data_IF_743168194889
#
_entry.id   IF_743168194889
#
_cell.length_a   1.000
_cell.length_b   1.000
_cell.length_c   1.000
_cell.angle_alpha   90.00
_cell.angle_beta   90.00
_cell.angle_gamma   90.00
#
_symmetry.space_group_name_H-M   'P 1'
#
loop_
_entity.id
_entity.type
_entity.pdbx_description
1 polymer ?
#
# COMPACT_ATOMS: atom_id res chain seq x y z
N UNK A 1 -21.89 9.18 6.05
CA UNK A 1 -22.97 9.54 5.06
C UNK A 1 -22.19 9.40 3.88
N UNK A 2 -23.00 8.30 3.09
CA UNK A 2 -22.46 7.13 1.53
C UNK A 2 -22.62 8.42 0.22
N UNK A 3 -22.50 9.35 0.53
CA UNK A 3 -22.49 10.66 -0.63
C UNK A 3 -21.56 11.72 -0.21
N UNK A 4 -20.74 12.05 -1.31
CA UNK A 4 -19.80 13.60 -1.73
C UNK A 4 -20.38 14.35 -3.11
N UNK A 5 -20.54 15.41 -3.10
CA UNK A 5 -21.41 16.40 -3.44
C UNK A 5 -19.78 17.54 -3.55
N UNK A 6 -19.46 17.44 -4.91
CA UNK A 6 -18.13 18.56 -5.40
C UNK A 6 -19.02 19.37 -6.44
N UNK A 7 -19.04 20.77 -6.06
CA UNK A 7 -19.31 21.73 -7.15
C UNK A 7 -18.47 22.60 -7.39
N UNK A 8 -18.45 23.19 -8.75
CA UNK A 8 -17.65 24.44 -9.49
C UNK A 8 -17.34 25.48 -8.61
N UNK A 9 -16.54 25.94 -8.15
CA UNK A 9 -16.35 27.21 -7.88
C UNK A 9 -16.45 28.41 -8.12
N UNK A 10 -17.59 29.33 -8.38
CA UNK A 10 -17.55 30.44 -8.94
C UNK A 10 -16.32 31.36 -9.25
N UNK A 11 -15.91 31.56 -8.02
CA UNK A 11 -14.70 32.85 -7.28
C UNK A 11 -13.49 32.15 -7.63
N UNK A 12 -13.52 31.04 -8.31
CA UNK A 12 -11.99 30.29 -8.80
C UNK A 12 -10.99 31.26 -9.21
N UNK A 13 -9.87 31.72 -9.20
CA UNK A 13 -8.67 32.50 -9.20
C UNK A 13 -8.19 32.07 -10.76
N UNK A 14 -8.55 31.08 -11.28
CA UNK A 14 -8.02 30.25 -12.36
C UNK A 14 -9.42 31.02 -13.31
N UNK A 15 -9.35 29.63 -14.13
CA UNK A 15 -10.85 29.07 -15.25
C UNK A 15 -11.67 27.97 -14.31
N UNK A 16 -12.58 28.95 -14.54
CA UNK A 16 -13.58 27.54 -13.76
C UNK A 16 -14.07 26.41 -14.30
N UNK A 17 -14.28 25.20 -13.39
CA UNK A 17 -14.33 24.32 -14.11
C UNK A 17 -15.87 23.89 -15.12
N UNK A 18 -15.38 23.38 -16.29
CA UNK A 18 -16.51 22.99 -17.41
C UNK A 18 -17.62 22.27 -16.52
N UNK A 19 -17.22 21.23 -15.29
CA UNK A 19 -18.44 20.47 -15.01
C UNK A 19 -18.92 20.93 -13.73
N UNK A 20 -20.25 21.54 -13.72
CA UNK A 20 -20.38 22.53 -12.49
C UNK A 20 -20.75 21.45 -11.51
N UNK A 21 -21.23 20.07 -11.50
CA UNK A 21 -21.19 19.28 -10.29
C UNK A 21 -21.09 17.93 -10.58
N UNK A 22 -20.33 17.42 -9.54
CA UNK A 22 -20.05 16.25 -9.46
C UNK A 22 -20.65 15.30 -8.14
N UNK A 23 -21.76 14.22 -8.24
CA UNK A 23 -21.85 13.57 -7.16
C UNK A 23 -21.23 12.05 -7.32
N UNK A 24 -20.65 12.11 -5.89
CA UNK A 24 -19.71 10.59 -5.85
C UNK A 24 -20.80 10.15 -5.08
N UNK A 25 -21.13 8.43 -5.10
CA UNK A 25 -21.79 8.07 -4.07
C UNK A 25 -20.90 6.55 -3.31
N UNK A 26 -20.77 6.52 -2.36
CA UNK A 26 -19.91 5.46 -1.36
C UNK A 26 -21.39 4.44 -1.10
N UNK A 27 -21.22 2.89 -2.33
CA UNK A 27 -21.92 1.80 -1.78
C UNK A 27 -21.11 0.51 -1.26
N UNK A 28 -21.37 0.06 0.03
CA UNK A 28 -20.65 -0.70 0.30
C UNK A 28 -20.65 -2.28 -0.68
N UNK A 29 -21.95 -2.24 -0.95
CA UNK A 29 -22.23 -3.27 -2.01
C UNK A 29 -22.56 -3.36 -3.54
N UNK A 30 -22.55 -3.31 -4.62
CA UNK A 30 -22.89 -3.01 -5.59
C UNK A 30 -23.64 -4.75 -6.26
N UNK A 31 -25.17 -4.84 -5.75
CA UNK A 31 -25.62 -5.67 -5.87
C UNK A 31 -25.83 -5.34 -7.96
N UNK A 32 -26.02 -7.17 -8.40
CA UNK A 32 -26.38 -7.11 -10.13
C UNK A 32 -27.73 -5.61 -10.02
N UNK A 33 -28.41 -5.66 -9.29
CA UNK A 33 -30.07 -5.15 -9.56
C UNK A 33 -29.70 -3.43 -9.45
N UNK A 34 -29.02 -3.20 -8.97
CA UNK A 34 -27.91 -1.62 -8.51
C UNK A 34 -27.09 -1.87 -9.78
N UNK A 35 -26.25 -2.77 -10.75
CA UNK A 35 -25.93 -2.25 -11.64
C UNK A 35 -25.94 -2.31 -12.97
N UNK A 36 -27.48 -3.26 -12.61
CA UNK A 36 -28.45 -2.92 -14.14
C UNK A 36 -29.19 -1.52 -14.16
N UNK A 37 -29.31 -1.06 -12.85
CA UNK A 37 -30.19 0.35 -12.93
C UNK A 37 -29.71 1.20 -13.42
N UNK A 38 -27.62 1.10 -13.18
CA UNK A 38 -26.55 2.56 -13.60
C UNK A 38 -26.29 2.03 -14.93
N UNK A 39 -27.18 2.37 -16.13
CA UNK A 39 -26.71 2.60 -17.42
C UNK A 39 -26.09 3.44 -17.58
N UNK A 40 -24.69 3.33 -17.79
CA UNK A 40 -24.29 4.42 -18.16
C UNK A 40 -23.87 4.44 -19.52
N UNK A 41 -24.74 5.52 -19.86
CA UNK A 41 -24.90 5.67 -21.84
C UNK A 41 -23.54 6.21 -21.99
N UNK A 42 -22.62 4.71 -22.42
CA UNK A 42 -20.75 4.76 -23.01
C UNK A 42 -21.49 4.37 -24.27
N UNK A 43 -20.28 4.74 -25.35
CA UNK A 43 -19.78 4.23 -26.34
C UNK A 43 -20.26 2.54 -26.58
N UNK A 44 -21.12 2.21 -27.38
CA UNK A 44 -21.47 0.47 -27.66
C UNK A 44 -20.27 -0.18 -27.32
N UNK A 45 -20.83 -1.58 -27.10
CA UNK A 45 -20.28 -2.33 -26.89
C UNK A 45 -18.54 -2.83 -28.15
N UNK A 46 -17.47 -2.72 -27.80
CA UNK A 46 -16.79 -2.47 -28.81
C UNK A 46 -15.55 -1.79 -28.68
N UNK A 47 -15.60 -0.73 -28.25
CA UNK A 47 -14.62 0.35 -27.68
C UNK A 47 -14.05 -0.13 -26.59
N UNK A 48 -13.13 0.07 -26.60
CA UNK A 48 -12.77 -0.07 -24.78
C UNK A 48 -13.22 0.91 -24.06
N UNK A 49 -14.00 0.69 -23.59
CA UNK A 49 -14.73 1.83 -22.51
C UNK A 49 -14.05 2.10 -21.40
N UNK A 50 -12.50 1.40 -20.84
CA UNK A 50 -11.39 1.42 -19.94
C UNK A 50 -10.23 1.85 -20.36
N UNK A 51 -9.91 2.91 -20.14
CA UNK A 51 -8.28 2.55 -20.18
C UNK A 51 -7.37 2.50 -18.24
N UNK A 52 -6.35 1.38 -18.67
CA UNK A 52 -6.03 0.37 -17.87
C UNK A 52 -4.67 1.46 -17.53
N UNK A 53 -4.47 1.67 -16.46
CA UNK A 53 -3.09 2.68 -16.17
C UNK A 53 -2.52 1.85 -14.49
N UNK A 54 -1.29 1.91 -14.78
CA UNK A 54 -0.49 1.14 -13.57
C UNK A 54 -0.38 2.81 -12.81
N UNK A 55 -0.75 2.09 -11.54
CA UNK A 55 -0.74 3.00 -10.51
C UNK A 55 1.10 3.61 -9.85
N UNK A 56 0.81 5.01 -9.88
CA UNK A 56 2.29 5.46 -9.34
C UNK A 56 2.27 5.27 -8.22
N UNK A 57 2.62 4.16 -7.51
CA UNK A 57 2.15 3.53 -6.30
C UNK A 57 2.93 2.30 -5.57
N UNK A 58 3.40 2.27 -4.80
CA UNK A 58 3.60 0.98 -3.97
C UNK A 58 3.33 0.27 -2.52
N UNK A 59 3.22 -0.74 -2.52
CA UNK A 59 3.16 -1.35 -0.76
C UNK A 59 4.46 -1.15 -0.79
N UNK A 60 5.19 -1.28 0.63
CA UNK A 60 6.27 -0.99 0.94
C UNK A 60 6.34 -1.38 2.56
N UNK A 61 7.89 -1.89 2.96
CA UNK A 61 7.91 -2.28 4.61
C UNK A 61 8.60 -1.38 4.65
N UNK A 62 8.22 -0.64 5.78
CA UNK A 62 9.39 0.00 6.66
C UNK A 62 9.75 -0.29 7.86
N UNK A 63 11.11 -0.54 7.81
CA UNK A 63 11.62 -1.20 9.56
C UNK A 63 11.70 0.09 10.09
N UNK A 64 11.25 -0.25 11.85
CA UNK A 64 11.35 0.74 12.90
C UNK A 64 12.45 0.25 13.76
N UNK A 65 13.12 1.67 13.84
CA UNK A 65 14.51 1.75 13.85
C UNK A 65 14.62 1.85 15.65
N UNK A 66 13.18 2.14 16.48
CA UNK A 66 13.08 1.97 17.92
C UNK A 66 12.59 0.35 18.56
N UNK A 67 12.63 -0.47 17.30
CA UNK A 67 12.53 -1.55 17.69
C UNK A 67 14.15 -2.51 17.95
N UNK A 68 14.50 -3.27 18.71
CA UNK A 68 15.95 -3.72 18.71
C UNK A 68 15.47 -4.62 17.24
N UNK A 69 14.48 -5.25 16.81
CA UNK A 69 14.82 -6.46 15.43
C UNK A 69 14.18 -5.34 14.27
N UNK A 70 13.84 -4.34 14.45
CA UNK A 70 13.61 -3.36 13.56
C UNK A 70 15.06 -2.26 12.99
N UNK A 71 15.43 -2.04 13.66
CA UNK A 71 16.87 -1.43 13.64
C UNK A 71 18.27 -2.58 13.29
N UNK A 72 18.21 -4.17 13.66
CA UNK A 72 18.97 -5.15 13.50
C UNK A 72 19.04 -5.20 11.80
N UNK A 73 20.61 -4.67 11.33
CA UNK A 73 21.08 -5.22 10.12
C UNK A 73 20.47 -6.25 9.02
N UNK A 74 21.08 -7.18 9.90
CA UNK A 74 20.73 -8.69 9.70
C UNK A 74 19.76 -9.53 9.41
N UNK A 75 18.92 -9.06 10.51
CA UNK A 75 17.48 -9.09 9.99
C UNK A 75 16.80 -8.26 9.44
N UNK A 76 16.43 -7.09 9.32
CA UNK A 76 16.24 -6.28 7.65
C UNK A 76 16.71 -6.98 6.22
N UNK A 77 18.05 -7.51 6.19
CA UNK A 77 18.51 -7.98 5.25
C UNK A 77 18.01 -9.32 4.84
N UNK A 78 17.81 -10.14 5.70
CA UNK A 78 17.22 -12.09 5.93
C UNK A 78 15.51 -11.18 5.71
N UNK A 79 14.60 -10.21 6.10
CA UNK A 79 13.96 -10.16 5.83
C UNK A 79 13.22 -9.77 4.34
N UNK A 80 14.02 -8.71 4.18
CA UNK A 80 14.07 -8.34 2.58
C UNK A 80 14.64 -9.40 1.50
N UNK A 81 15.03 -10.52 1.87
CA UNK A 81 15.70 -11.67 1.21
C UNK A 81 14.17 -12.33 1.08
N UNK A 82 13.48 -12.87 2.38
CA UNK A 82 12.69 -13.66 2.43
C UNK A 82 11.35 -13.24 1.83
N UNK A 83 11.18 -12.03 1.97
CA UNK A 83 9.86 -10.78 1.60
C UNK A 83 10.17 -10.02 0.46
N UNK A 84 11.17 -10.71 -0.75
CA UNK A 84 11.48 -10.68 -1.87
C UNK A 84 9.90 -10.17 -2.48
N UNK A 85 10.05 -9.11 -3.02
CA UNK A 85 8.67 -8.75 -4.39
C UNK A 85 7.75 -9.86 -4.84
N UNK A 86 8.86 -10.74 -5.75
CA UNK A 86 8.51 -11.94 -6.85
C UNK A 86 8.21 -12.98 -5.77
N UNK A 87 8.77 -13.18 -4.42
CA UNK A 87 7.80 -14.22 -3.65
C UNK A 87 6.63 -13.87 -3.35
N UNK A 88 6.29 -12.73 -2.95
CA UNK A 88 5.29 -12.32 -2.16
C UNK A 88 3.92 -12.22 -3.08
N UNK A 89 4.22 -12.02 -4.90
CA UNK A 89 3.68 -12.43 -6.14
C UNK A 89 3.16 -13.11 -6.03
N UNK A 90 4.65 -14.32 -6.26
CA UNK A 90 4.53 -15.67 -6.56
C UNK A 90 3.02 -16.77 -5.78
N UNK A 91 3.32 -15.94 -4.00
CA UNK A 91 2.31 -16.63 -3.31
C UNK A 91 0.80 -15.91 -3.36
N UNK A 92 0.48 -14.68 -4.03
CA UNK A 92 -0.54 -14.28 -3.66
C UNK A 92 -1.52 -15.42 -5.05
N UNK A 93 -2.61 -14.53 -4.00
CA UNK A 93 -4.19 -15.35 -5.26
C UNK A 93 -4.09 -14.87 -7.32
N UNK A 94 -4.34 -15.56 -7.42
CA UNK A 94 -4.14 -15.52 -9.55
C UNK A 94 -4.97 -14.41 -9.75
N UNK A 95 -5.80 -13.43 -9.34
CA UNK A 95 -6.25 -12.29 -9.22
C UNK A 95 -5.34 -10.88 -9.10
N UNK A 96 -4.60 -11.00 -7.94
CA UNK A 96 -3.55 -10.30 -7.47
C UNK A 96 -2.40 -10.73 -8.27
N UNK A 97 -1.80 -11.36 -8.72
CA UNK A 97 -0.83 -12.00 -9.50
C UNK A 97 -0.88 -10.96 -11.12
N UNK A 98 -1.97 -11.05 -11.42
CA UNK A 98 -2.48 -10.29 -12.81
C UNK A 98 -2.51 -8.68 -12.74
N UNK A 99 -2.40 -7.95 -11.13
CA UNK A 99 -2.54 -7.02 -10.98
C UNK A 99 -1.25 -6.17 -10.21
N UNK A 100 -0.78 -7.29 -9.63
CA UNK A 100 0.77 -6.72 -8.96
C UNK A 100 2.17 -7.18 -9.67
N UNK A 101 3.09 -5.81 -9.25
CA UNK A 101 4.14 -6.00 -10.12
C UNK A 101 5.44 -6.22 -8.92
N UNK A 102 6.90 -6.75 -9.01
CA UNK A 102 7.85 -6.40 -8.01
C UNK A 102 8.22 -4.81 -8.26
N UNK A 103 8.26 -4.44 -7.06
CA UNK A 103 8.60 -3.02 -7.03
C UNK A 103 10.02 -3.07 -6.44
N UNK A 104 11.22 -2.38 -6.73
CA UNK A 104 12.45 -2.69 -5.78
C UNK A 104 13.31 -1.10 -5.27
N UNK A 105 12.13 -0.45 -5.60
CA UNK A 105 12.45 0.81 -4.79
C UNK A 105 10.81 1.46 -4.93
N UNK A 106 10.87 3.01 -4.08
CA UNK A 106 9.51 3.78 -4.08
C UNK A 106 9.31 4.35 -5.04
N UNK A 107 10.64 4.77 -6.24
CA UNK A 107 9.87 5.44 -7.31
C UNK A 107 10.21 4.46 -8.55
N UNK A 108 8.86 4.17 -9.35
CA UNK A 108 8.65 3.14 -10.34
C UNK A 108 10.38 3.61 -11.42
N UNK A 109 10.99 2.70 -11.27
CA UNK A 109 11.96 2.56 -12.76
C UNK A 109 13.57 2.86 -11.82
N UNK A 110 13.62 2.69 -10.42
CA UNK A 110 15.13 3.80 -10.02
C UNK A 110 15.59 2.30 -9.49
N UNK A 111 16.69 1.97 -10.38
CA UNK A 111 17.32 1.07 -9.67
C UNK A 111 16.62 -0.67 -9.19
N UNK A 112 17.13 -1.56 -9.91
CA UNK A 112 16.48 -2.95 -9.61
C UNK A 112 17.73 -4.01 -9.26
N UNK A 113 18.04 -3.22 -7.53
CA UNK A 113 18.91 -4.29 -6.75
C UNK A 113 17.59 -5.06 -6.00
N UNK A 114 18.44 -6.44 -6.67
CA UNK A 114 17.60 -7.26 -5.78
C UNK A 114 17.92 -7.40 -4.50
N UNK A 115 17.07 -8.15 -3.70
CA UNK A 115 17.78 -8.18 -2.09
C UNK A 115 19.06 -9.47 -2.05
N UNK A 116 19.83 -9.14 -1.82
CA UNK A 116 21.10 -10.16 -1.45
C UNK A 116 20.18 -11.04 -0.62
N UNK A 117 21.14 -12.33 -1.10
CA UNK A 117 20.52 -13.74 -0.19
C UNK A 117 21.24 -13.95 0.99
N UNK A 118 20.94 -13.55 2.37
CA UNK A 118 20.77 -13.47 3.35
C UNK A 118 20.75 -15.15 4.23
N UNK A 119 21.55 -15.27 5.20
CA UNK A 119 21.32 -16.08 6.07
C UNK A 119 20.23 -15.84 7.13
N UNK A 120 19.29 -16.67 7.72
CA UNK A 120 18.54 -16.64 9.21
C UNK A 120 19.35 -16.25 10.20
N UNK A 121 19.11 -14.78 11.16
CA UNK A 121 19.72 -14.47 12.51
C UNK A 121 19.23 -15.58 13.13
N UNK A 122 20.45 -15.93 14.22
CA UNK A 122 20.43 -16.79 15.28
C UNK A 122 19.50 -16.41 16.39
N UNK A 123 17.97 -17.13 16.73
CA UNK A 123 17.64 -16.44 17.83
C UNK A 123 16.39 -15.76 17.10
N UNK A 124 16.28 -15.93 16.23
CA UNK A 124 15.30 -14.97 15.37
C UNK A 124 13.67 -15.81 15.46
N UNK A 125 12.63 -16.12 16.26
CA UNK A 125 12.29 -16.66 16.28
C UNK A 125 10.34 -16.14 15.73
N UNK A 126 10.12 -14.56 16.53
CA UNK A 126 8.81 -13.79 16.29
C UNK A 126 9.57 -11.98 15.37
N UNK A 127 9.07 -11.85 14.52
CA UNK A 127 8.56 -10.38 14.16
C UNK A 127 7.55 -10.15 14.50
N UNK A 128 7.08 -8.23 14.47
CA UNK A 128 6.05 -8.38 14.62
C UNK A 128 5.98 -7.19 13.54
N UNK A 129 5.01 -7.14 12.98
CA UNK A 129 4.23 -6.50 12.04
C UNK A 129 2.94 -5.83 12.10
N UNK A 130 2.83 -4.70 11.86
CA UNK A 130 1.74 -3.57 12.33
C UNK A 130 1.22 -3.00 10.67
N UNK A 131 0.05 -2.25 10.76
CA UNK A 131 -0.78 -2.38 9.19
C UNK A 131 -1.96 -1.42 10.06
N UNK A 132 -2.61 -0.31 8.97
CA UNK A 132 -3.48 0.43 9.07
C UNK A 132 -5.23 -0.81 9.11
N UNK A 133 -6.01 -0.80 9.76
CA UNK A 133 -6.58 -1.75 9.41
C UNK A 133 -7.72 -2.08 8.47
N UNK A 134 -8.07 -0.60 7.84
CA UNK A 134 -8.80 -0.95 6.77
C UNK A 134 -8.68 -0.96 5.56
N UNK A 135 -7.35 -1.15 5.41
CA UNK A 135 -6.57 -1.60 4.10
C UNK A 135 -6.98 -3.23 3.80
N UNK A 136 -7.79 -3.16 3.10
CA UNK A 136 -7.89 -4.68 3.10
C UNK A 136 -6.43 -5.57 2.24
N UNK A 137 -5.88 -4.60 1.45
CA UNK A 137 -4.86 -5.35 0.47
C UNK A 137 -3.30 -6.09 1.61
N UNK A 138 -3.48 -5.12 2.48
CA UNK A 138 -2.54 -5.28 3.47
C UNK A 138 -2.33 -6.21 4.39
N UNK A 139 -4.05 -6.75 4.26
CA UNK A 139 -4.50 -7.97 5.36
C UNK A 139 -4.14 -9.31 4.34
N UNK A 140 -4.00 -9.31 3.11
CA UNK A 140 -3.86 -10.01 2.51
C UNK A 140 -2.12 -10.18 2.01
N UNK A 141 -1.21 -8.99 1.63
CA UNK A 141 -0.11 -9.68 1.79
C UNK A 141 0.23 -9.91 3.03
N UNK A 142 -0.12 -9.39 4.64
CA UNK A 142 -0.08 -9.73 5.57
C UNK A 142 0.50 -11.43 6.30
N UNK A 143 -0.93 -11.92 5.30
CA UNK A 143 -1.15 -13.62 5.52
C UNK A 143 0.13 -14.37 4.37
N UNK A 144 0.47 -13.65 3.19
CA UNK A 144 0.91 -14.25 2.28
C UNK A 144 2.62 -14.13 3.36
N UNK A 145 2.81 -13.22 3.71
CA UNK A 145 4.39 -13.12 4.72
C UNK A 145 4.70 -13.75 5.69
N UNK A 146 3.13 -13.59 6.74
CA UNK A 146 3.39 -14.66 7.76
C UNK A 146 3.18 -16.08 7.42
N UNK A 147 3.34 -16.99 5.68
CA UNK A 147 3.41 -17.80 5.42
C UNK A 147 4.85 -18.14 4.88
N UNK A 148 4.95 -17.25 4.58
CA UNK A 148 6.31 -17.10 4.05
C UNK A 148 7.28 -17.06 4.89
N UNK A 149 7.36 -16.64 6.12
CA UNK A 149 8.26 -16.55 7.90
C UNK A 149 8.14 -17.81 8.18
N UNK A 150 6.60 -17.78 8.36
CA UNK A 150 6.69 -19.57 9.45
C UNK A 150 7.70 -20.62 8.56
N UNK A 151 7.49 -20.63 6.59
CA UNK A 151 8.44 -22.02 6.42
C UNK A 151 9.63 -21.83 6.72
N UNK A 152 10.05 -20.38 7.32
CA UNK A 152 11.60 -20.43 7.92
C UNK A 152 11.61 -20.09 9.45
N UNK A 153 10.71 -20.53 9.64
CA UNK A 153 10.50 -21.01 11.17
C UNK A 153 10.60 -19.75 12.01
N UNK A 154 9.81 -18.93 11.89
CA UNK A 154 9.55 -17.56 12.51
C UNK A 154 8.04 -17.26 12.23
N UNK A 155 7.23 -16.75 13.13
CA UNK A 155 6.13 -16.37 13.55
C UNK A 155 5.93 -14.82 13.61
N UNK A 156 5.19 -14.36 12.50
CA UNK A 156 4.81 -13.13 12.23
C UNK A 156 3.70 -13.03 13.27
N UNK A 157 4.25 -12.01 14.13
CA UNK A 157 3.25 -11.48 14.75
C UNK A 157 1.96 -10.14 14.41
N UNK A 158 0.82 -10.28 13.98
CA UNK A 158 0.19 -9.26 13.23
C UNK A 158 -0.38 -8.38 14.18
N UNK A 159 -0.17 -7.19 14.06
CA UNK A 159 -0.92 -6.13 14.54
C UNK A 159 -1.70 -5.08 13.74
N UNK A 160 -3.15 -5.33 13.88
CA UNK A 160 -3.78 -4.17 13.20
C UNK A 160 -3.91 -3.11 14.09
N UNK A 161 -3.83 -1.63 13.84
CA UNK A 161 -3.52 -0.55 13.78
C UNK A 161 -4.92 0.43 13.63
N UNK A 162 -5.66 1.36 14.08
CA UNK A 162 -6.49 2.47 13.55
C UNK A 162 -6.05 3.30 13.13
N UNK A 163 -6.37 4.69 12.26
CA UNK A 163 -6.09 5.78 11.66
C UNK A 163 -5.26 6.27 12.68
N UNK A 164 -5.33 6.97 14.15
CA UNK A 164 -4.56 7.45 14.24
C UNK A 164 -3.52 7.13 15.54
N UNK A 165 -3.59 5.50 15.57
CA UNK A 165 -2.66 4.59 15.91
C UNK A 165 -1.61 4.91 14.79
N UNK A 166 -1.78 4.66 13.71
CA UNK A 166 -1.07 4.44 12.79
C UNK A 166 0.08 5.89 12.13
N UNK A 167 -1.35 6.85 12.16
CA UNK A 167 -1.16 8.28 11.44
C UNK A 167 0.16 8.92 12.56
N UNK A 168 -0.30 8.92 14.42
CA UNK A 168 0.78 9.26 15.17
C UNK A 168 2.14 8.34 15.14
N UNK A 169 1.41 7.50 14.86
CA UNK A 169 3.49 6.22 15.26
C UNK A 169 3.59 6.13 16.22
N UNK A 170 2.83 5.97 17.31
CA UNK A 170 2.75 5.71 18.64
C UNK A 170 3.12 4.59 19.26
N UNK A 171 2.59 3.50 18.21
CA UNK A 171 3.09 2.09 18.78
C UNK A 171 4.33 1.67 17.79
N UNK A 172 4.86 0.86 18.54
CA UNK A 172 6.56 0.13 18.08
C UNK A 172 5.96 -1.14 17.60
N UNK A 173 6.17 -1.07 16.26
CA UNK A 173 6.27 -2.63 15.63
C UNK A 173 7.81 -2.93 14.65
N UNK A 174 8.62 -4.41 15.14
CA UNK A 174 9.29 -4.13 14.01
C UNK A 174 9.20 -4.03 12.64
N UNK A 175 8.07 -4.00 12.35
CA UNK A 175 7.91 -3.88 10.39
C UNK A 175 6.78 -3.01 10.63
N UNK A 176 6.36 -2.29 9.59
CA UNK A 176 5.08 -1.38 9.23
C UNK A 176 5.17 -2.05 7.60
N UNK A 177 3.49 -2.22 7.65
CA UNK A 177 3.41 -2.53 6.30
C UNK A 177 2.64 -1.02 5.52
N UNK A 178 2.89 -0.24 4.63
CA UNK A 178 2.41 0.89 4.12
C UNK A 178 2.09 0.86 2.80
N UNK A 179 1.38 1.47 2.48
CA UNK A 179 0.94 1.92 0.57
C UNK A 179 1.45 3.56 0.65
N UNK A 180 2.06 3.60 -0.77
CA UNK A 180 2.02 4.97 -1.03
C UNK A 180 1.63 5.18 -2.40
N UNK A 181 0.90 5.86 -2.64
CA UNK A 181 0.51 6.49 -4.52
C UNK A 181 0.94 7.70 -4.56
N UNK A 182 1.68 8.36 -5.24
CA UNK A 182 2.65 9.00 -5.81
C UNK A 182 1.48 9.69 -7.35
N UNK A 183 1.14 11.59 -6.71
CA UNK A 183 1.04 12.04 -8.00
C UNK A 183 2.26 12.89 -8.57
N UNK A 184 1.88 13.31 -9.74
CA UNK A 184 2.70 14.07 -10.53
C UNK A 184 3.34 15.64 -9.63
N UNK A 185 4.44 16.11 -9.63
CA UNK A 185 5.29 15.41 -9.88
C UNK A 185 5.90 14.11 -8.62
N UNK A 186 6.76 13.71 -9.04
CA UNK A 186 6.84 12.15 -8.59
C UNK A 186 7.81 12.49 -7.30
N UNK A 187 9.10 13.48 -7.51
CA UNK A 187 10.13 14.13 -6.63
C UNK A 187 9.14 14.74 -5.65
N UNK A 188 8.58 15.05 -5.74
CA UNK A 188 7.63 16.38 -4.50
C UNK A 188 6.84 15.43 -3.87
N UNK A 189 5.97 14.29 -4.79
CA UNK A 189 4.95 13.85 -3.95
C UNK A 189 5.71 12.53 -3.07
N UNK A 190 7.06 12.23 -3.38
CA UNK A 190 7.95 11.31 -2.32
C UNK A 190 8.05 11.70 -1.42
N UNK A 191 8.56 13.17 -1.75
CA UNK A 191 9.38 13.83 -0.06
C UNK A 191 8.05 14.50 0.35
N UNK A 192 6.65 14.98 -0.08
CA UNK A 192 5.63 14.98 1.23
C UNK A 192 5.20 13.48 2.02
N UNK A 193 5.24 12.57 1.42
CA UNK A 193 5.22 12.00 1.34
C UNK A 193 5.78 11.11 3.12
N UNK A 194 7.39 10.90 2.84
CA UNK A 194 8.43 11.51 3.71
C UNK A 194 8.37 11.84 5.10
N UNK A 195 8.16 13.34 4.83
CA UNK A 195 7.97 13.80 5.21
C UNK A 195 6.29 14.38 6.47
N UNK A 196 5.46 14.35 5.69
CA UNK A 196 4.14 14.49 6.00
C UNK A 196 3.61 13.52 7.31
N UNK A 197 3.91 12.09 7.06
CA UNK A 197 3.69 10.99 7.98
C UNK A 197 4.11 10.93 9.34
N UNK A 198 3.94 10.94 10.47
CA UNK A 198 4.77 10.92 11.55
C UNK A 198 5.52 9.69 11.53
N UNK A 199 4.42 8.51 11.59
CA UNK A 199 5.37 7.50 11.62
C UNK A 199 6.20 7.10 11.19
N UNK A 200 6.57 7.66 9.99
CA UNK A 200 7.98 7.60 9.04
C UNK A 200 9.06 8.27 9.36
N UNK A 201 8.77 9.48 10.39
CA UNK A 201 9.57 10.03 10.98
C UNK A 201 10.33 9.36 12.02
N UNK A 202 9.27 8.75 12.91
CA UNK A 202 9.27 7.92 13.91
C UNK A 202 10.57 6.84 13.76
N UNK A 203 10.08 6.35 12.78
CA UNK A 203 11.03 5.18 12.27
C UNK A 203 12.12 4.76 11.69
N UNK A 204 12.44 6.26 11.10
CA UNK A 204 13.77 6.31 10.44
C UNK A 204 14.84 7.45 11.13
N UNK A 205 14.40 7.62 12.07
CA UNK A 205 15.49 8.71 12.96
C UNK A 205 15.77 7.93 14.73
#
# INVERSE_FOLDING_TARGET
SNQLKIRAFDDYFGYRALIDEVNVWVLPDLNEELSAGLTLEGPTAGEKAFESRLEEGCYYLLFDSRSHRGANHDVRRWISHILAPANLIYHAEEQYQTWWFPAYGLLPRWHHAQPVRSEKPAGLETITLSYYRDHIEHRFLARIMSTLLAAEGVTLAIQEVDYDEWHRGDVISDIWLNSANFTLPLDFSLFSHLYEVPLIQHCIN
#
